data_IF_211023523506
#
_entry.id   IF_211023523506
#
_cell.length_a   1.000
_cell.length_b   1.000
_cell.length_c   1.000
_cell.angle_alpha   90.00
_cell.angle_beta   90.00
_cell.angle_gamma   90.00
#
_symmetry.space_group_name_H-M   'P 1'
#
loop_
_entity.id
_entity.type
_entity.pdbx_description
1 polymer ?
#
# COMPACT_ATOMS: atom_id res chain seq x y z
N UNK A 1 -5.53 -39.89 15.23
CA UNK A 1 -4.51 -38.76 15.10
C UNK A 1 -4.68 -38.03 16.24
N UNK A 2 -4.02 -37.53 17.46
CA UNK A 2 -3.85 -36.63 18.13
C UNK A 2 -3.84 -35.16 18.02
N UNK A 3 -3.97 -34.76 16.83
CA UNK A 3 -3.58 -33.02 16.62
C UNK A 3 -5.17 -32.37 16.61
N UNK A 4 -6.08 -32.84 17.28
CA UNK A 4 -7.63 -32.48 17.41
C UNK A 4 -7.91 -31.46 19.00
N UNK A 5 -7.43 -31.50 19.93
CA UNK A 5 -7.48 -30.90 20.93
C UNK A 5 -6.85 -29.46 21.08
N UNK A 6 -5.44 -29.55 21.28
CA UNK A 6 -4.61 -28.47 21.68
C UNK A 6 -4.52 -27.34 20.91
N UNK A 7 -4.63 -27.94 19.36
CA UNK A 7 -4.22 -26.81 18.48
C UNK A 7 -6.21 -25.55 18.57
N UNK A 8 -6.81 -26.77 19.03
CA UNK A 8 -8.41 -25.77 19.17
C UNK A 8 -8.55 -25.31 20.56
N UNK A 9 -8.05 -25.51 21.24
CA UNK A 9 -7.78 -24.58 22.93
C UNK A 9 -7.08 -23.38 22.87
N UNK A 10 -6.15 -23.57 21.67
CA UNK A 10 -5.37 -22.63 21.64
C UNK A 10 -5.48 -21.68 20.48
N UNK A 11 -6.76 -22.34 19.80
CA UNK A 11 -6.87 -21.14 18.85
C UNK A 11 -8.47 -20.37 19.66
N UNK A 12 -9.26 -21.30 20.37
CA UNK A 12 -9.83 -20.50 21.26
C UNK A 12 -9.64 -19.26 22.01
N UNK A 13 -8.44 -19.21 23.00
CA UNK A 13 -7.36 -18.44 23.54
C UNK A 13 -7.12 -17.35 22.93
N UNK A 14 -7.26 -17.48 21.82
CA UNK A 14 -6.95 -16.13 20.94
C UNK A 14 -8.31 -15.30 20.53
N UNK A 15 -8.79 -14.94 21.24
CA UNK A 15 -9.96 -14.01 20.80
C UNK A 15 -10.42 -13.20 19.91
N UNK A 16 -11.10 -14.16 18.85
CA UNK A 16 -11.47 -13.70 17.84
C UNK A 16 -12.27 -12.54 17.29
N UNK A 17 -12.45 -11.52 18.66
CA UNK A 17 -13.11 -10.37 18.56
C UNK A 17 -12.18 -9.15 18.72
N UNK A 18 -10.69 -9.88 18.80
CA UNK A 18 -9.60 -8.51 18.26
C UNK A 18 -9.02 -8.76 17.18
N UNK A 19 -9.46 -8.33 16.01
CA UNK A 19 -9.07 -8.28 14.40
C UNK A 19 -7.60 -7.83 14.77
N UNK A 20 -6.85 -8.78 14.72
CA UNK A 20 -5.28 -8.21 15.39
C UNK A 20 -4.84 -7.83 14.40
N UNK A 21 -5.21 -7.61 13.02
CA UNK A 21 -4.39 -7.26 11.77
C UNK A 21 -4.47 -5.97 11.34
N UNK A 22 -4.79 -5.02 12.24
CA UNK A 22 -4.76 -3.47 12.24
C UNK A 22 -3.05 -3.32 11.86
N UNK A 23 -2.06 -3.78 11.38
CA UNK A 23 -0.42 -3.70 11.25
C UNK A 23 -0.46 -2.26 10.53
N UNK A 24 -0.15 -1.54 10.70
CA UNK A 24 0.30 -0.33 10.24
C UNK A 24 2.08 -0.13 10.70
N UNK A 25 2.63 0.05 9.45
CA UNK A 25 4.10 0.29 9.72
C UNK A 25 4.25 1.68 9.43
N UNK A 26 4.71 2.60 10.20
CA UNK A 26 4.92 4.19 9.74
C UNK A 26 6.29 4.54 9.17
N UNK A 27 6.20 4.53 7.49
CA UNK A 27 7.29 4.39 6.97
C UNK A 27 7.48 5.54 6.35
N UNK A 28 8.41 6.50 6.14
CA UNK A 28 8.45 7.46 5.81
C UNK A 28 8.36 7.42 4.34
N UNK A 29 7.45 8.02 4.35
CA UNK A 29 7.22 7.91 2.61
C UNK A 29 6.95 9.66 2.12
N UNK A 30 7.34 9.44 0.60
CA UNK A 30 7.20 10.98 -0.36
C UNK A 30 5.92 10.50 -0.54
N UNK A 31 5.00 12.30 -0.53
CA UNK A 31 3.47 11.38 -0.99
C UNK A 31 3.74 13.07 -1.99
N UNK A 32 2.95 13.00 -3.34
CA UNK A 32 2.52 14.10 -3.69
C UNK A 32 1.79 15.14 -3.30
N UNK A 33 1.70 16.36 -3.57
CA UNK A 33 0.86 17.12 -3.20
C UNK A 33 -0.69 16.87 -2.52
N UNK A 34 -1.66 17.62 -2.51
CA UNK A 34 -3.04 16.79 -1.98
C UNK A 34 -3.83 17.72 -3.23
N UNK A 35 -4.88 16.47 -3.58
CA UNK A 35 -5.63 17.19 -4.84
C UNK A 35 -5.57 16.47 -6.23
N UNK A 36 -6.91 16.15 -6.69
CA UNK A 36 -6.61 16.12 -7.97
C UNK A 36 -6.67 17.32 -9.14
N UNK A 37 -5.40 17.24 -10.02
CA UNK A 37 -5.53 18.29 -10.82
C UNK A 37 -4.60 17.37 -12.05
N UNK A 38 -4.55 18.00 -13.39
CA UNK A 38 -3.72 17.66 -14.11
C UNK A 38 -1.61 17.70 -13.71
N UNK A 39 -1.16 18.21 -12.61
CA UNK A 39 -0.40 18.23 -12.40
C UNK A 39 0.14 16.98 -11.52
N UNK A 40 -0.60 16.65 -11.06
CA UNK A 40 -0.57 15.09 -9.66
C UNK A 40 -1.00 14.51 -11.08
N UNK A 41 -1.24 14.08 -11.96
CA UNK A 41 -1.68 13.18 -12.97
C UNK A 41 -0.16 12.99 -13.75
N UNK A 42 0.67 14.18 -14.21
CA UNK A 42 1.15 14.06 -14.89
C UNK A 42 2.79 13.52 -13.59
N UNK A 43 2.68 14.18 -12.47
CA UNK A 43 4.16 13.67 -11.20
C UNK A 43 3.60 12.18 -11.18
N UNK A 44 2.12 11.96 -11.16
CA UNK A 44 2.20 10.25 -11.14
C UNK A 44 2.85 9.39 -11.89
N UNK A 45 2.12 9.65 -13.27
CA UNK A 45 3.28 9.60 -14.70
C UNK A 45 4.54 9.51 -14.65
N UNK A 46 5.56 10.45 -14.36
CA UNK A 46 6.63 10.76 -14.08
C UNK A 46 7.49 9.92 -12.71
N UNK A 47 7.03 9.49 -11.88
CA UNK A 47 7.21 8.68 -10.63
C UNK A 47 7.67 7.36 -11.33
N UNK A 48 6.40 6.82 -12.19
CA UNK A 48 6.20 5.41 -12.47
C UNK A 48 6.73 5.36 -13.38
N UNK A 49 7.51 6.65 -14.07
CA UNK A 49 8.21 5.97 -15.51
C UNK A 49 7.05 5.92 -17.03
N UNK A 50 6.13 5.94 -16.76
CA UNK A 50 5.07 5.87 -18.01
C UNK A 50 5.71 6.34 -19.08
N UNK A 51 5.38 5.22 -20.06
CA UNK A 51 5.24 5.70 -21.25
C UNK A 51 4.30 7.43 -21.85
N UNK A 52 4.78 7.99 -22.39
CA UNK A 52 3.90 9.27 -23.00
C UNK A 52 2.38 9.18 -23.42
N UNK A 53 2.17 8.04 -23.88
CA UNK A 53 0.57 7.95 -24.66
C UNK A 53 -0.10 7.50 -23.28
N UNK A 54 0.34 7.17 -22.13
CA UNK A 54 -0.23 6.17 -20.76
C UNK A 54 -0.39 8.07 -20.12
N UNK A 55 0.30 8.56 -20.43
CA UNK A 55 0.09 10.22 -19.27
C UNK A 55 -1.01 10.14 -20.34
N UNK A 56 -1.11 10.97 -21.02
CA UNK A 56 -2.32 11.43 -22.14
C UNK A 56 -3.65 10.68 -21.90
N UNK A 57 -3.41 9.39 -22.21
CA UNK A 57 -4.90 8.52 -21.55
C UNK A 57 -5.57 8.82 -20.47
N UNK A 58 -4.15 9.01 -19.32
CA UNK A 58 -4.99 9.11 -17.92
C UNK A 58 -5.17 10.82 -18.07
N UNK A 59 -4.60 11.78 -18.33
CA UNK A 59 -5.37 13.38 -18.51
C UNK A 59 -6.62 13.56 -19.73
N UNK A 60 -6.88 12.29 -20.93
CA UNK A 60 -8.14 12.00 -21.34
C UNK A 60 -8.83 11.88 -20.26
N UNK A 61 -8.52 10.94 -19.63
CA UNK A 61 -9.77 10.36 -18.61
C UNK A 61 -10.05 11.09 -17.83
N UNK A 62 -9.35 12.16 -16.86
CA UNK A 62 -9.46 13.11 -16.38
C UNK A 62 -10.16 14.55 -16.43
N UNK A 63 -9.90 14.42 -17.82
CA UNK A 63 -10.31 16.00 -18.47
C UNK A 63 -12.21 14.97 -18.66
N UNK A 64 -12.50 14.21 -18.73
CA UNK A 64 -13.71 13.46 -19.16
C UNK A 64 -14.48 13.40 -17.86
N UNK A 65 -13.65 12.71 -16.49
CA UNK A 65 -14.54 12.75 -15.24
C UNK A 65 -14.84 13.75 -14.95
N UNK A 66 -13.98 15.45 -14.75
CA UNK A 66 -14.64 16.52 -15.20
C UNK A 66 -15.48 17.00 -15.64
N UNK A 67 -16.20 16.28 -16.35
CA UNK A 67 -17.64 16.27 -17.49
C UNK A 67 -18.41 15.44 -16.43
N UNK A 68 -18.13 14.92 -15.71
CA UNK A 68 -19.51 13.67 -15.17
C UNK A 68 -20.35 14.23 -13.59
N UNK A 69 -21.08 14.15 -13.76
CA UNK A 69 -22.15 14.05 -12.93
C UNK A 69 -22.36 13.52 -11.76
N UNK A 70 -21.53 13.53 -10.66
CA UNK A 70 -21.57 12.27 -9.36
C UNK A 70 -23.64 11.61 -9.40
N UNK A 71 -23.58 10.35 -9.81
CA UNK A 71 -24.80 9.78 -9.67
C UNK A 71 -25.26 9.40 -8.36
N UNK A 72 -26.54 9.89 -7.78
CA UNK A 72 -27.05 9.66 -6.81
C UNK A 72 -27.92 8.34 -6.88
N UNK A 73 -27.05 6.92 -5.89
CA UNK A 73 -28.01 5.93 -5.83
C UNK A 73 -28.12 5.83 -4.86
N UNK A 74 -29.47 5.02 -4.76
CA UNK A 74 -30.19 4.60 -3.31
C UNK A 74 -30.43 5.75 -2.57
N UNK A 75 -31.42 5.21 -1.34
CA UNK A 75 -31.46 5.52 -0.20
C UNK A 75 -30.55 5.87 0.92
N UNK A 76 -28.82 5.73 0.71
CA UNK A 76 -27.73 5.63 1.52
C UNK A 76 -27.62 7.51 1.04
N UNK A 77 -27.23 7.66 2.31
CA UNK A 77 -26.69 9.14 2.67
C UNK A 77 -25.55 9.50 3.13
N UNK A 78 -24.41 9.59 2.25
CA UNK A 78 -22.78 9.54 2.47
C UNK A 78 -22.61 11.45 1.99
N UNK A 79 -21.77 11.58 3.11
CA UNK A 79 -20.62 13.01 2.67
C UNK A 79 -19.97 12.97 1.41
N UNK A 80 -20.20 14.13 1.07
CA UNK A 80 -19.65 14.14 -0.44
C UNK A 80 -18.09 13.54 -0.36
N UNK A 81 -17.48 13.48 -1.43
CA UNK A 81 -16.12 13.06 -1.49
C UNK A 81 -15.15 14.11 -1.79
N UNK A 82 -14.50 14.78 -0.71
CA UNK A 82 -13.63 15.84 -1.07
C UNK A 82 -12.27 15.75 -1.83
N UNK A 83 -12.27 15.13 -3.23
CA UNK A 83 -11.67 14.91 -4.07
C UNK A 83 -9.74 15.54 -4.15
N UNK A 84 -9.92 16.88 -3.39
CA UNK A 84 -8.77 17.84 -2.87
C UNK A 84 -7.93 17.60 -1.38
N UNK A 85 -8.46 16.99 -0.76
CA UNK A 85 -8.01 16.88 0.35
C UNK A 85 -7.45 15.28 0.75
N UNK A 86 -7.32 14.87 -0.16
CA UNK A 86 -6.77 13.35 -0.42
C UNK A 86 -5.25 13.22 -1.19
N UNK A 87 -4.52 12.04 -0.88
CA UNK A 87 -3.31 12.06 -1.65
C UNK A 87 -3.27 11.18 -2.35
N UNK A 88 -3.34 11.62 -3.44
CA UNK A 88 -3.14 10.13 -5.03
C UNK A 88 -1.85 9.69 -5.13
N UNK A 89 -0.71 9.80 -4.67
CA UNK A 89 0.20 8.94 -4.56
C UNK A 89 0.93 9.41 -3.33
N UNK A 90 1.47 8.12 -2.76
CA UNK A 90 2.40 7.43 -1.95
C UNK A 90 3.28 6.72 -2.08
N UNK A 91 4.81 7.11 -2.15
CA UNK A 91 5.88 6.12 -1.71
C UNK A 91 6.74 6.21 -0.57
N UNK A 92 7.50 4.76 -0.21
CA UNK A 92 8.14 5.03 0.67
C UNK A 92 9.17 5.32 0.06
N UNK A 93 10.30 6.18 0.63
CA UNK A 93 11.72 6.91 0.00
C UNK A 93 12.65 6.15 0.16
N UNK A 94 12.50 4.60 0.59
CA UNK A 94 13.47 3.23 0.15
C UNK A 94 13.11 2.35 -0.47
N UNK A 95 12.91 2.72 -1.82
CA UNK A 95 12.67 1.71 -2.56
C UNK A 95 13.90 1.42 -3.34
N UNK A 96 14.73 1.76 -3.55
CA UNK A 96 16.26 0.92 -3.56
C UNK A 96 16.42 -0.32 -2.98
N UNK A 97 15.84 -1.20 -3.73
CA UNK A 97 15.91 -2.75 -2.87
C UNK A 97 17.49 -2.44 -1.80
N UNK A 98 17.23 -2.94 -0.52
CA UNK A 98 18.75 -2.75 -0.11
C UNK A 98 19.62 -4.20 -0.12
N UNK A 99 20.99 -4.03 -0.27
CA UNK A 99 21.64 -4.88 -0.68
C UNK A 99 21.91 -6.19 0.39
N UNK A 100 21.31 -5.61 1.49
CA UNK A 100 21.17 -6.92 2.77
C UNK A 100 20.34 -6.64 3.48
N UNK A 101 20.00 -7.30 4.09
CA UNK A 101 18.80 -7.34 5.37
C UNK A 101 18.87 -6.04 6.67
N UNK A 102 20.34 -5.99 6.38
CA UNK A 102 20.62 -4.43 7.35
C UNK A 102 20.18 -3.45 6.88
N UNK A 103 20.24 -3.15 5.78
CA UNK A 103 19.69 -1.74 4.95
C UNK A 103 18.01 -1.82 5.03
N UNK A 104 17.26 -2.35 5.76
CA UNK A 104 16.24 -2.44 5.82
C UNK A 104 15.81 -1.86 6.87
N UNK A 105 14.20 -0.89 6.83
CA UNK A 105 13.72 -0.10 7.98
C UNK A 105 13.71 -0.90 9.10
N UNK A 106 14.32 -0.24 10.01
CA UNK A 106 13.87 -1.64 11.58
C UNK A 106 12.03 -1.72 11.60
N UNK A 107 11.21 -0.88 11.54
CA UNK A 107 10.27 -1.02 11.58
C UNK A 107 9.53 -1.95 10.39
N UNK A 108 9.94 -2.28 9.65
CA UNK A 108 9.86 -3.08 8.58
C UNK A 108 10.47 -4.83 9.16
N UNK A 109 11.19 -4.70 9.59
CA UNK A 109 11.66 -6.29 10.41
C UNK A 109 11.01 -6.50 11.10
N UNK A 110 10.74 -5.49 12.44
CA UNK A 110 9.67 -5.99 13.22
C UNK A 110 8.17 -5.95 12.78
N UNK A 111 7.67 -5.60 11.60
CA UNK A 111 6.40 -6.14 11.08
C UNK A 111 6.62 -7.72 10.98
N UNK A 112 7.93 -7.91 9.71
CA UNK A 112 7.43 -9.81 9.32
C UNK A 112 8.38 -10.22 10.58
N UNK A 113 9.07 -9.90 11.75
CA UNK A 113 9.04 -10.44 13.09
C UNK A 113 7.22 -10.92 13.68
N UNK A 114 6.94 -10.10 13.69
CA UNK A 114 5.64 -10.11 14.40
C UNK A 114 4.24 -10.62 12.93
N UNK A 115 4.30 -10.85 12.18
CA UNK A 115 3.87 -11.72 10.92
C UNK A 115 4.20 -13.19 11.12
N UNK A 116 5.26 -13.15 11.58
CA UNK A 116 6.06 -14.98 11.90
C UNK A 116 6.43 -15.28 10.45
N UNK A 117 6.73 -14.68 9.61
CA UNK A 117 7.29 -14.82 8.42
C UNK A 117 9.04 -15.15 8.42
N UNK A 118 9.57 -16.45 8.03
CA UNK A 118 11.05 -16.77 8.08
C UNK A 118 11.64 -16.25 6.82
N UNK A 119 12.85 -15.84 8.03
CA UNK A 119 13.98 -15.03 7.42
C UNK A 119 14.04 -14.91 5.99
N UNK A 120 14.39 -16.13 5.07
CA UNK A 120 14.60 -16.44 3.74
C UNK A 120 13.25 -15.80 2.88
N UNK A 121 12.25 -16.01 3.72
CA UNK A 121 10.99 -15.06 2.81
C UNK A 121 10.82 -13.78 2.94
N UNK A 122 11.51 -13.24 4.45
CA UNK A 122 11.83 -12.01 4.74
C UNK A 122 12.43 -11.25 3.16
N UNK A 123 13.59 -11.56 3.29
CA UNK A 123 14.47 -11.37 2.14
C UNK A 123 14.41 -11.15 0.84
N UNK A 124 13.39 -12.02 0.49
CA UNK A 124 12.49 -12.18 -0.92
C UNK A 124 11.52 -11.03 -1.00
N UNK A 125 10.65 -11.14 0.02
CA UNK A 125 9.83 -9.82 0.61
C UNK A 125 10.34 -8.68 0.40
N UNK A 126 11.51 -8.10 1.48
CA UNK A 126 11.99 -7.00 0.93
C UNK A 126 13.03 -6.23 -0.58
N UNK A 127 12.95 -7.77 -1.26
CA UNK A 127 13.67 -7.54 -2.34
C UNK A 127 15.33 -7.17 -2.40
N UNK A 128 15.53 -8.02 -1.47
CA UNK A 128 17.10 -8.23 -1.40
C UNK A 128 17.82 -9.05 -2.59
N UNK A 129 18.37 -8.16 -3.35
CA UNK A 129 19.28 -8.81 -5.09
C UNK A 129 20.54 -9.74 -4.26
N UNK A 130 20.65 -10.96 -4.27
CA UNK A 130 21.79 -11.12 -3.78
C UNK A 130 22.67 -11.07 -4.77
N UNK A 131 23.73 -10.52 -4.78
CA UNK A 131 25.22 -9.91 -5.97
C UNK A 131 25.77 -11.62 -6.32
N UNK A 132 25.36 -12.43 -7.00
CA UNK A 132 25.24 -13.52 -7.91
C UNK A 132 24.65 -14.31 -8.70
N UNK A 133 23.47 -13.62 -9.73
CA UNK A 133 23.04 -14.26 -10.64
C UNK A 133 22.92 -13.26 -11.76
#
# INVERSE_FOLDING_TARGET
MPAVQQTIEQVEAIDVDKYKYGFETNIESEKAPKGLNEDTVRYISDKNREPEWLTEWRLGAFRRWLTLDEPNWARVHYPKIDYQDLYYYSAPKSMSGPDSLDEIDPEILATYEKLGIPLKEQEILAGVRNKGD
#
